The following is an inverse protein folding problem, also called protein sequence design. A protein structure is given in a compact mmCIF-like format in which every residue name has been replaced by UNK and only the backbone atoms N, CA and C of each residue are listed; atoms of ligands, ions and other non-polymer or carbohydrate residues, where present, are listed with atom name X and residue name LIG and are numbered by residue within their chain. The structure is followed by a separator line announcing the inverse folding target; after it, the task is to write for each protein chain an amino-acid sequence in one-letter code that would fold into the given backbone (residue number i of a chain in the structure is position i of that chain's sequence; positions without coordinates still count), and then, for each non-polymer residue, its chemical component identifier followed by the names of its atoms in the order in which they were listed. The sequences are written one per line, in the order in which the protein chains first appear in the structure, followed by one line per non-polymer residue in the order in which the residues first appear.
data_IF_795503240074
#
_entry.id   IF_795503240074
#
_cell.length_a   1.000
_cell.length_b   1.000
_cell.length_c   1.000
_cell.angle_alpha   90.00
_cell.angle_beta   90.00
_cell.angle_gamma   90.00
#
_symmetry.space_group_name_H-M   'P 1'
#
loop_
_entity.id
_entity.type
_entity.pdbx_description
1 polymer ?
#
# COMPACT_ATOMS: atom_id res chain seq x y z
N UNK A 1 -7.35 0.48 34.07
CA UNK A 1 -6.78 -0.50 32.97
C UNK A 1 -5.27 -0.57 33.48
N UNK A 2 -4.51 -1.70 33.00
CA UNK A 2 -3.46 -1.59 32.89
C UNK A 2 -2.40 -0.76 32.09
N UNK A 3 -1.40 -0.30 32.53
CA UNK A 3 -0.40 0.39 31.62
C UNK A 3 -0.37 -0.17 30.13
N UNK A 4 -0.41 -1.06 30.29
CA UNK A 4 -0.10 -2.08 28.74
C UNK A 4 -1.44 -2.19 27.91
N UNK A 5 -2.65 -2.04 28.72
CA UNK A 5 -4.07 -2.22 28.10
C UNK A 5 -3.91 -0.08 27.23
N UNK A 6 -3.90 0.19 28.09
CA UNK A 6 -3.93 1.60 27.68
C UNK A 6 -2.74 2.05 26.82
N UNK A 7 -1.66 1.74 26.74
CA UNK A 7 -0.78 1.33 25.60
C UNK A 7 -1.18 0.83 24.00
N UNK A 8 -1.76 -0.20 24.25
CA UNK A 8 -1.91 -1.11 23.01
C UNK A 8 -3.23 0.24 22.80
N UNK A 9 -3.93 0.19 23.74
CA UNK A 9 -5.21 0.68 22.78
C UNK A 9 -5.23 2.49 22.26
N UNK A 10 -4.03 2.97 22.92
CA UNK A 10 -3.05 4.51 22.34
C UNK A 10 -2.98 3.84 20.85
N UNK A 11 -1.96 2.99 21.01
CA UNK A 11 -1.26 2.51 19.48
C UNK A 11 -2.66 2.35 18.84
N UNK A 12 -3.45 1.77 19.28
CA UNK A 12 -4.54 1.09 17.73
C UNK A 12 -5.32 2.16 17.67
N UNK A 13 -5.87 3.18 18.17
CA UNK A 13 -6.26 4.31 17.59
C UNK A 13 -5.65 5.36 16.87
N UNK A 14 -4.58 5.55 17.30
CA UNK A 14 -3.44 6.50 16.30
C UNK A 14 -2.91 5.52 15.40
N UNK A 15 -3.22 4.46 15.43
CA UNK A 15 -2.52 3.38 14.10
C UNK A 15 -3.85 3.83 13.20
N UNK A 16 -5.33 3.72 13.02
CA UNK A 16 -6.72 3.74 12.78
C UNK A 16 -6.22 5.15 11.93
N UNK A 17 -6.26 6.15 12.83
CA UNK A 17 -6.48 7.63 12.33
C UNK A 17 -5.11 8.12 11.26
N UNK A 18 -3.79 7.61 11.59
CA UNK A 18 -2.96 7.65 10.74
C UNK A 18 -3.00 6.59 9.10
N UNK A 19 -3.31 5.68 9.37
CA UNK A 19 -4.25 5.24 8.25
C UNK A 19 -5.07 5.59 7.13
N UNK A 20 -5.83 6.20 8.15
CA UNK A 20 -7.12 7.38 7.36
C UNK A 20 -6.24 8.51 6.68
N UNK A 21 -5.62 8.96 7.76
CA UNK A 21 -4.42 10.31 7.24
C UNK A 21 -3.91 9.69 5.57
N UNK A 22 -2.98 8.59 5.75
CA UNK A 22 -2.31 7.87 4.84
C UNK A 22 -3.26 7.70 3.28
N UNK A 23 -4.68 7.17 4.12
CA UNK A 23 -5.58 6.46 2.87
C UNK A 23 -5.41 8.28 1.97
N UNK A 24 -5.81 9.26 2.89
CA UNK A 24 -6.12 10.72 2.54
C UNK A 24 -4.89 11.02 1.63
N UNK A 25 -3.72 11.01 1.96
CA UNK A 25 -2.75 11.49 1.10
C UNK A 25 -2.70 10.70 -0.43
N UNK A 26 -2.89 9.22 -0.03
CA UNK A 26 -2.74 8.64 -1.09
C UNK A 26 -3.83 8.74 -2.30
N UNK A 27 -5.13 9.13 -1.61
CA UNK A 27 -5.99 9.58 -2.66
C UNK A 27 -5.81 11.15 -3.27
N UNK A 28 -5.37 11.78 -2.67
CA UNK A 28 -5.00 13.17 -3.16
C UNK A 28 -3.44 13.30 -4.30
N UNK A 29 -2.87 11.95 -3.70
CA UNK A 29 -1.50 12.28 -4.79
C UNK A 29 -2.00 11.24 -6.31
N UNK A 30 -2.94 10.88 -5.60
CA UNK A 30 -3.86 9.90 -7.22
C UNK A 30 -4.77 10.36 -8.59
N UNK A 31 -5.94 11.51 -7.51
CA UNK A 31 -6.05 12.17 -8.37
C UNK A 31 -5.87 13.12 -9.74
N UNK A 32 -4.39 12.93 -9.66
CA UNK A 32 -3.97 13.94 -10.97
C UNK A 32 -3.84 13.17 -12.16
N UNK A 33 -3.89 12.10 -12.02
CA UNK A 33 -3.73 10.69 -12.80
C UNK A 33 -4.54 10.05 -13.51
N UNK A 34 -6.16 10.16 -12.51
CA UNK A 34 -6.98 9.86 -12.92
C UNK A 34 -7.14 8.50 -11.96
N UNK A 35 -6.67 8.51 -11.17
CA UNK A 35 -6.59 6.80 -10.21
C UNK A 35 -7.06 7.12 -9.01
N UNK A 36 -7.86 6.30 -8.35
CA UNK A 36 -8.28 6.36 -6.84
C UNK A 36 -6.62 6.01 -6.54
N UNK A 37 -6.55 5.88 -4.61
CA UNK A 37 -5.41 5.79 -3.61
C UNK A 37 -4.86 4.58 -4.02
N UNK A 38 -6.34 3.99 -3.90
CA UNK A 38 -6.35 2.10 -3.66
C UNK A 38 -5.91 1.73 -5.61
N UNK A 39 -5.99 2.27 -6.15
CA UNK A 39 -5.60 1.55 -7.60
C UNK A 39 -4.62 1.85 -7.80
N UNK A 40 -4.21 3.19 -7.07
CA UNK A 40 -2.40 3.47 -7.37
C UNK A 40 -2.00 2.63 -6.86
N UNK A 41 -1.97 2.04 -5.18
CA UNK A 41 -0.98 0.96 -4.20
C UNK A 41 -1.03 -0.19 -4.97
N UNK A 42 -2.14 -0.65 -5.82
CA UNK A 42 -2.39 -1.98 -6.60
C UNK A 42 -1.06 -1.75 -7.51
N UNK A 43 -1.29 -0.73 -8.61
CA UNK A 43 -0.66 -0.85 -9.49
C UNK A 43 0.61 -0.44 -9.08
N UNK A 44 1.41 0.07 -8.17
CA UNK A 44 2.75 0.44 -7.85
C UNK A 44 3.09 -0.99 -7.04
N UNK A 45 2.39 -1.51 -6.12
CA UNK A 45 3.12 -3.03 -5.92
C UNK A 45 3.48 -3.79 -6.85
N UNK A 46 3.24 -4.15 -8.02
CA UNK A 46 3.40 -4.65 -9.22
C UNK A 46 4.05 -4.13 -10.30
N UNK A 47 4.69 -2.70 -10.18
CA UNK A 47 5.71 -2.04 -10.91
C UNK A 47 7.04 -2.65 -10.80
N UNK A 48 7.90 -3.51 -9.74
CA UNK A 48 8.90 -4.37 -9.96
C UNK A 48 8.86 -5.31 -10.09
N UNK A 49 7.66 -6.05 -9.66
CA UNK A 49 7.87 -6.87 -10.40
C UNK A 49 5.93 -7.98 -10.33
N UNK A 50 5.57 -8.43 -11.15
CA UNK A 50 4.44 -9.18 -10.73
C UNK A 50 4.03 -9.89 -10.15
N UNK A 51 3.09 -10.08 -9.21
CA UNK A 51 2.59 -10.60 -7.94
C UNK A 51 1.21 -11.34 -8.14
N UNK A 52 0.37 -12.44 -7.62
CA UNK A 52 -0.81 -12.83 -7.12
C UNK A 52 -1.38 -11.79 -6.86
N UNK A 53 -2.63 -11.42 -6.89
CA UNK A 53 -3.75 -10.67 -5.96
C UNK A 53 -3.27 -11.30 -4.02
N UNK A 54 -3.49 -12.00 -4.15
CA UNK A 54 -3.14 -12.57 -2.42
C UNK A 54 -1.70 -11.95 -2.05
N UNK A 55 -0.98 -12.21 -3.05
CA UNK A 55 0.86 -11.38 -2.10
C UNK A 55 0.20 -9.75 -2.25
N UNK A 56 -0.17 -9.77 -3.38
CA UNK A 56 -0.54 -7.52 -3.34
C UNK A 56 -1.32 -7.49 -1.88
N UNK A 57 -2.31 -8.45 -1.85
CA UNK A 57 -3.31 -8.18 -0.56
C UNK A 57 -1.98 -8.25 1.18
N UNK A 58 -1.41 -8.98 0.85
CA UNK A 58 -0.71 -8.84 1.78
C UNK A 58 0.38 -7.94 2.07
N UNK A 59 1.05 -7.48 0.91
CA UNK A 59 2.04 -6.05 0.86
C UNK A 59 1.04 -4.79 1.17
N UNK A 60 -0.07 -4.89 0.66
CA UNK A 60 -0.68 -3.38 1.09
C UNK A 60 -1.20 -3.26 2.42
N UNK A 61 -1.86 -4.89 3.21
CA UNK A 61 -2.37 -4.73 3.90
C UNK A 61 -3.96 -4.81 4.02
N UNK A 62 -4.41 -4.94 3.50
CA UNK A 62 -6.23 -5.47 2.63
C UNK A 62 -6.23 -6.51 2.71
N UNK A 63 -7.79 -6.39 2.48
CA UNK A 63 -8.24 -8.03 1.89
C UNK A 63 -7.64 -8.30 0.56
N UNK A 64 -8.14 -9.83 0.38
CA UNK A 64 -7.84 -9.98 -1.34
C UNK A 64 -9.18 -9.70 -1.66
N UNK A 65 -10.15 -9.46 -1.25
CA UNK A 65 -11.49 -9.15 -2.21
C UNK A 65 -11.29 -7.72 -2.59
N UNK A 66 -10.85 -7.06 -1.54
CA UNK A 66 -10.48 -5.81 -2.16
C UNK A 66 -9.73 -5.48 -3.01
N UNK A 67 -8.44 -6.17 -2.92
CA UNK A 67 -7.34 -5.89 -4.13
C UNK A 67 -7.65 -6.38 -5.77
N UNK A 68 -8.71 -7.56 -5.71
CA UNK A 68 -9.50 -8.46 -6.48
C UNK A 68 -10.07 -7.30 -7.65
N UNK A 69 -11.15 -6.78 -6.31
CA UNK A 69 -11.91 -5.50 -7.15
C UNK A 69 -10.77 -4.33 -7.82
N UNK A 70 -10.00 -4.23 -7.32
CA UNK A 70 -9.27 -3.00 -7.85
C UNK A 70 -8.38 -3.58 -9.12
N UNK A 71 -7.72 -4.33 -9.10
CA UNK A 71 -7.17 -5.22 -10.18
C UNK A 71 -7.97 -5.90 -10.83
N UNK A 72 -9.21 -6.00 -11.18
CA UNK A 72 -9.98 -6.25 -11.99
C UNK A 72 -10.22 -4.50 -12.86
N UNK A 73 -10.59 -3.94 -12.06
CA UNK A 73 -10.92 -2.40 -12.29
C UNK A 73 -9.17 -1.56 -13.32
N UNK A 74 -8.36 -1.62 -12.97
CA UNK A 74 -7.33 -1.56 -13.41
C UNK A 74 -6.65 -2.67 -14.87
N UNK A 75 -7.47 -3.45 -14.85
CA UNK A 75 -7.37 -4.49 -16.20
C UNK A 75 -8.55 -4.01 -17.24
N UNK A 76 -9.93 -3.47 -16.83
CA UNK A 76 -10.60 -3.00 -17.49
C UNK A 76 -10.62 -1.72 -18.01
N UNK A 77 -9.60 -0.99 -17.28
CA UNK A 77 -9.03 0.29 -17.67
C UNK A 77 -7.66 0.46 -18.73
N UNK A 78 -7.82 -0.84 -18.64
CA UNK A 78 -5.93 -1.59 -19.74
C UNK A 78 -4.60 -0.90 -18.87
N UNK A 79 -4.67 -0.46 -17.66
CA UNK A 79 -3.39 0.12 -16.72
C UNK A 79 -2.95 -1.61 -16.26
N UNK A 80 -3.37 -2.80 -16.26
CA UNK A 80 -3.17 -3.82 -15.76
C UNK A 80 -3.27 -4.66 -16.78
N UNK A 81 -2.79 -5.88 -16.53
CA UNK A 81 -2.86 -7.69 -17.05
C UNK A 81 -2.64 -8.48 -16.43
N UNK A 82 -3.49 -9.38 -16.51
CA UNK A 82 -3.39 -10.78 -16.10
C UNK A 82 -2.32 -11.83 -16.54
N UNK A 83 -1.39 -12.34 -15.98
CA UNK A 83 -0.42 -12.96 -17.09
C UNK A 83 -0.99 -14.81 -15.92
N UNK A 84 -0.53 -15.75 -17.01
CA UNK A 84 -0.76 -17.32 -16.08
C UNK A 84 0.73 -17.42 -15.56
N UNK A 85 0.60 -17.80 -14.23
CA UNK A 85 1.49 -18.26 -13.26
C UNK A 85 1.97 -19.73 -13.49
N UNK A 86 3.23 -20.18 -13.94
CA UNK A 86 3.86 -21.00 -14.21
C UNK A 86 3.75 -21.72 -12.59
N UNK A 87 3.74 -21.53 -11.46
CA UNK A 87 4.20 -21.94 -10.27
C UNK A 87 2.29 -22.15 -9.92
N UNK A 88 1.53 -21.62 -9.92
CA UNK A 88 0.06 -22.00 -9.74
C UNK A 88 -1.18 -21.37 -10.71
N UNK A 89 -1.85 -22.23 -11.08
CA UNK A 89 -2.50 -22.12 -12.83
C UNK A 89 -3.84 -20.85 -12.31
N UNK A 90 -3.93 -21.43 -10.96
CA UNK A 90 -5.52 -20.67 -10.52
C UNK A 90 -5.10 -19.54 -9.94
N UNK A 91 -3.69 -19.08 -9.61
CA UNK A 91 -3.48 -17.50 -9.29
C UNK A 91 -2.49 -16.57 -10.06
N UNK A 92 -3.07 -16.59 -11.04
CA UNK A 92 -3.00 -15.48 -12.36
C UNK A 92 -1.87 -14.26 -11.68
N UNK A 93 -0.75 -13.95 -12.51
CA UNK A 93 0.14 -12.67 -11.80
C UNK A 93 -0.31 -11.24 -12.55
N UNK A 94 -0.74 -10.59 -11.50
CA UNK A 94 -1.13 -8.61 -11.82
C UNK A 94 0.02 -8.37 -12.42
N UNK A 95 0.08 -7.48 -13.77
CA UNK A 95 1.32 -6.63 -13.79
C UNK A 95 0.76 -5.68 -14.76
N UNK A 96 1.63 -4.23 -14.29
CA UNK A 96 1.16 -3.16 -14.68
C UNK A 96 1.77 -3.33 -16.72
N UNK A 97 0.72 -2.70 -17.29
CA UNK A 97 0.94 -2.21 -18.73
C UNK A 97 2.29 -1.27 -19.08
N UNK A 98 2.33 -0.54 -19.95
CA UNK A 98 2.58 0.87 -20.42
C UNK A 98 2.27 1.28 -19.97
N UNK A 99 0.60 1.59 -20.38
CA UNK A 99 -0.63 2.90 -19.34
C UNK A 99 -0.38 3.36 -18.33
N UNK A 100 -0.63 1.89 -17.80
CA UNK A 100 -0.20 1.88 -16.10
C UNK A 100 1.35 2.19 -15.66
N UNK A 101 1.99 2.40 -16.39
CA UNK A 101 3.69 2.71 -15.76
C UNK A 101 3.49 4.43 -15.92
N UNK A 102 2.79 4.67 -16.94
CA UNK A 102 2.60 5.96 -16.99
C UNK A 102 1.52 6.62 -16.70
N UNK A 103 0.49 6.44 -16.25
CA UNK A 103 -0.26 6.38 -15.09
C UNK A 103 0.38 6.87 -13.27
N UNK A 104 1.81 5.76 -12.76
CA UNK A 104 2.08 6.30 -12.04
C UNK A 104 3.16 6.98 -12.12
N UNK A 105 4.11 7.28 -13.04
CA UNK A 105 4.85 8.20 -13.70
C UNK A 105 4.52 9.77 -13.61
N UNK A 106 2.94 10.37 -13.59
CA UNK A 106 2.34 11.71 -13.49
C UNK A 106 2.40 11.45 -11.69
N UNK A 107 2.20 10.57 -10.94
CA UNK A 107 1.87 10.91 -9.62
C UNK A 107 3.37 10.76 -9.13
N UNK A 108 4.42 10.42 -10.00
CA UNK A 108 6.25 10.44 -8.80
C UNK A 108 6.25 11.86 -8.26
N UNK A 109 5.79 13.00 -9.22
CA UNK A 109 6.32 14.54 -8.66
C UNK A 109 5.57 14.54 -7.60
N UNK A 110 4.64 14.34 -7.43
CA UNK A 110 3.73 14.96 -6.04
C UNK A 110 3.84 14.31 -5.06
N UNK A 111 3.91 12.81 -5.55
CA UNK A 111 4.77 11.86 -4.11
C UNK A 111 5.82 12.29 -3.56
N UNK A 112 6.86 12.64 -4.62
CA UNK A 112 8.34 13.17 -4.14
C UNK A 112 7.95 14.50 -3.45
N UNK A 113 7.71 15.53 -3.76
CA UNK A 113 6.96 16.83 -3.15
C UNK A 113 6.44 16.52 -1.61
N UNK A 114 5.63 16.03 -1.63
CA UNK A 114 4.93 15.38 -0.51
C UNK A 114 5.87 14.95 0.96
N UNK A 115 7.00 14.21 -0.11
CA UNK A 115 8.15 13.42 0.71
C UNK A 115 9.12 14.12 1.44
N UNK A 116 9.24 15.00 0.77
CA UNK A 116 10.41 16.49 0.86
C UNK A 116 9.77 17.43 2.21
N UNK A 117 8.29 17.25 1.92
CA UNK A 117 7.70 18.84 3.03
C UNK A 117 7.89 17.60 4.06
N UNK A 118 7.18 16.36 4.16
CA UNK A 118 7.01 15.13 5.41
C UNK A 118 8.36 15.46 6.40
N UNK A 119 9.79 14.95 5.28
CA UNK A 119 11.21 15.21 5.88
C UNK A 119 11.42 16.49 6.18
N UNK A 120 11.39 17.29 5.67
CA UNK A 120 11.45 19.12 6.41
C UNK A 120 11.05 19.41 7.84
N UNK A 121 9.51 18.39 7.64
CA UNK A 121 8.79 18.54 9.00
C UNK A 121 9.18 17.45 10.00
N UNK A 122 9.46 16.64 9.80
CA UNK A 122 9.46 15.25 10.93
C UNK A 122 11.44 15.06 11.44
N UNK A 123 12.01 15.57 9.85
CA UNK A 123 13.29 15.10 9.80
C UNK A 123 13.24 13.29 9.40
N UNK A 124 14.29 13.44 8.53
CA UNK A 124 14.50 11.85 8.06
C UNK A 124 14.99 10.96 8.85
N UNK A 125 15.77 11.15 9.95
CA UNK A 125 15.96 10.47 10.97
C UNK A 125 14.87 9.91 11.97
N UNK A 126 14.05 10.78 12.36
CA UNK A 126 12.64 10.30 12.53
C UNK A 126 11.82 9.61 12.42
N UNK A 127 11.86 9.63 10.65
CA UNK A 127 11.22 8.84 9.70
C UNK A 127 11.73 7.20 9.69
N UNK A 128 12.93 7.31 9.70
CA UNK A 128 13.48 5.94 9.78
C UNK A 128 12.94 5.44 10.96
N UNK A 129 13.52 6.01 12.37
CA UNK A 129 12.93 5.18 13.36
C UNK A 129 11.83 5.32 13.69
N UNK A 130 10.53 5.82 13.51
CA UNK A 130 9.50 5.77 12.82
C UNK A 130 9.06 4.28 12.30
N UNK A 131 9.65 4.10 11.15
CA UNK A 131 9.50 3.13 10.34
C UNK A 131 9.86 1.94 10.89
N UNK A 132 11.15 1.96 11.37
CA UNK A 132 11.74 0.91 12.42
C UNK A 132 10.66 0.00 13.07
N UNK A 133 10.16 1.15 13.96
CA UNK A 133 9.20 0.74 15.23
C UNK A 133 7.92 0.15 14.54
N UNK A 134 7.31 0.79 13.08
CA UNK A 134 6.05 0.02 12.98
C UNK A 134 6.12 -0.97 12.16
N UNK A 135 7.45 -1.31 11.32
CA UNK A 135 7.92 -2.54 10.87
C UNK A 135 8.11 -3.60 12.03
N UNK A 136 8.67 -3.84 13.08
CA UNK A 136 8.58 -4.34 14.31
C UNK A 136 7.41 -4.31 14.89
N UNK A 137 6.80 -3.46 14.99
CA UNK A 137 4.92 -3.37 15.99
C UNK A 137 4.22 -4.68 14.58
N UNK A 138 4.93 -4.41 13.55
CA UNK A 138 3.61 -5.25 12.52
C UNK A 138 3.99 -6.81 12.49
N UNK A 139 5.24 -7.01 12.41
CA UNK A 139 6.24 -8.30 12.69
C UNK A 139 5.55 -9.20 13.72
N UNK A 140 5.97 -8.59 15.07
CA UNK A 140 5.02 -8.93 16.41
C UNK A 140 3.81 -9.35 16.54
N UNK A 141 2.97 -8.33 15.99
CA UNK A 141 1.52 -8.90 15.89
C UNK A 141 0.91 -9.67 15.17
N UNK A 142 1.81 -10.27 14.17
CA UNK A 142 1.07 -10.95 13.20
C UNK A 142 2.27 -12.77 13.69
N UNK A 143 3.24 -12.74 14.34
CA UNK A 143 3.89 -14.02 15.51
C UNK A 143 2.33 -14.00 16.56
N UNK A 144 2.18 -12.97 16.78
CA UNK A 144 0.70 -13.27 18.18
C UNK A 144 -0.02 -13.57 17.86
N UNK A 145 -0.60 -13.43 16.45
CA UNK A 145 -1.89 -13.95 16.13
C UNK A 145 -1.65 -15.68 15.60
N UNK A 146 -0.56 -16.25 15.08
CA UNK A 146 -0.10 -17.58 15.17
C UNK A 146 -0.09 -18.45 16.44
N UNK A 147 -0.15 -17.80 17.84
CA UNK A 147 0.06 -18.84 18.35
C UNK A 147 -1.08 -18.60 19.58
#
# INVERSE_FOLDING_TARGET
MSREQELMSALAKTTFRLHGQLVAIGEALARPSGLTGASWQVLAAVLRTPLPVADVAREIGVTRQSVQRVADLLVAQGLADYQPNPRHRRAKLLIATSAGRDAIRCIAPGHAAFAGRLAGALGVATMEDTLAAVRRLSEVLEALKEG
#
